data_IF_534272785471
#
_entry.id   IF_534272785471
#
_cell.length_a   1.000
_cell.length_b   1.000
_cell.length_c   1.000
_cell.angle_alpha   90.00
_cell.angle_beta   90.00
_cell.angle_gamma   90.00
#
_symmetry.space_group_name_H-M   'P 1'
#
loop_
_entity.id
_entity.type
_entity.pdbx_description
1 polymer ?
#
# COMPACT_ATOMS: atom_id res chain seq x y z
N UNK A 1 35.79 8.25 21.04
CA UNK A 1 34.37 8.30 19.98
C UNK A 1 33.25 7.44 19.95
N UNK A 2 32.39 8.03 20.32
CA UNK A 2 31.22 7.53 20.31
C UNK A 2 30.61 7.26 18.33
N UNK A 3 30.89 6.14 17.81
CA UNK A 3 30.65 5.87 16.25
C UNK A 3 29.05 5.43 16.34
N UNK A 4 28.75 6.55 15.90
CA UNK A 4 26.93 6.31 15.41
C UNK A 4 27.04 5.55 14.53
N UNK A 5 26.67 3.96 15.46
CA UNK A 5 26.27 2.66 14.06
C UNK A 5 25.10 3.11 13.38
N UNK A 6 25.23 3.50 11.53
CA UNK A 6 24.14 3.38 10.48
C UNK A 6 23.13 2.44 11.36
N UNK A 7 21.99 2.76 10.85
CA UNK A 7 20.94 2.03 10.98
C UNK A 7 19.61 2.59 10.14
N UNK A 8 18.44 1.26 10.02
CA UNK A 8 17.31 1.46 8.80
C UNK A 8 16.41 0.94 9.68
N UNK A 9 15.13 1.41 9.63
CA UNK A 9 14.13 0.30 9.95
C UNK A 9 12.95 0.21 9.25
N UNK A 10 12.10 -1.21 9.12
CA UNK A 10 10.72 -0.82 8.37
C UNK A 10 10.48 -1.97 9.21
N UNK A 11 8.74 -1.38 8.84
CA UNK A 11 7.77 -2.31 9.94
C UNK A 11 6.11 -2.33 9.13
N UNK A 12 5.67 -3.58 9.60
CA UNK A 12 4.19 -4.02 9.54
C UNK A 12 3.64 -3.79 11.00
N UNK A 13 2.36 -3.87 10.55
CA UNK A 13 1.52 -3.63 11.48
C UNK A 13 2.03 -4.65 12.74
N UNK A 14 2.42 -5.31 12.86
CA UNK A 14 2.67 -6.24 13.89
C UNK A 14 3.93 -6.42 14.12
N UNK A 15 5.27 -5.81 13.57
CA UNK A 15 6.72 -6.48 13.97
C UNK A 15 7.14 -5.13 13.30
N UNK A 16 8.22 -4.45 13.89
CA UNK A 16 9.75 -3.65 13.58
C UNK A 16 10.85 -4.58 13.37
N UNK A 17 11.28 -4.07 12.17
CA UNK A 17 12.48 -4.56 11.77
C UNK A 17 13.60 -3.44 12.04
N UNK A 18 14.79 -3.34 12.61
CA UNK A 18 15.49 -2.47 12.72
C UNK A 18 16.77 -3.24 12.29
N UNK A 19 17.46 -2.54 10.93
CA UNK A 19 18.90 -3.49 10.54
C UNK A 19 19.77 -2.45 11.09
N UNK A 20 20.65 -2.86 11.85
CA UNK A 20 22.20 -2.00 11.94
C UNK A 20 23.19 -2.37 11.11
N UNK A 21 23.81 -1.86 10.47
CA UNK A 21 24.76 -1.86 9.69
C UNK A 21 26.36 -1.88 10.18
N UNK A 22 26.28 -3.43 10.84
CA UNK A 22 27.74 -3.65 11.63
C UNK A 22 28.13 -4.43 10.48
N UNK A 23 29.34 -4.45 9.98
CA UNK A 23 30.59 -5.31 8.93
C UNK A 23 31.08 -6.37 9.88
N UNK A 24 30.86 -7.81 9.67
CA UNK A 24 31.91 -8.37 10.19
C UNK A 24 31.15 -8.55 11.81
N UNK A 25 30.55 -8.44 11.89
CA UNK A 25 29.79 -8.41 13.86
C UNK A 25 29.86 -10.26 14.04
N UNK A 26 30.73 -10.15 15.15
CA UNK A 26 30.75 -11.67 15.41
C UNK A 26 29.35 -12.42 16.84
N UNK A 27 28.86 -12.90 16.30
CA UNK A 27 27.75 -13.68 16.67
C UNK A 27 27.95 -14.08 18.16
N UNK A 28 29.29 -13.87 18.44
CA UNK A 28 29.63 -14.02 20.40
C UNK A 28 29.73 -12.79 20.90
N UNK A 29 30.00 -11.56 20.62
CA UNK A 29 29.93 -10.64 20.66
C UNK A 29 29.01 -9.60 20.69
N UNK A 30 28.06 -9.87 19.69
CA UNK A 30 26.48 -9.00 19.51
C UNK A 30 25.61 -9.61 20.48
N UNK A 31 25.31 -8.77 21.61
CA UNK A 31 24.18 -8.71 22.55
C UNK A 31 23.08 -7.39 22.46
N UNK A 32 22.03 -7.98 22.69
CA UNK A 32 20.68 -7.02 22.12
C UNK A 32 19.91 -7.11 23.44
N UNK A 33 19.83 -5.92 24.26
CA UNK A 33 18.70 -5.83 25.10
C UNK A 33 17.70 -5.39 24.71
N UNK A 34 16.80 -5.97 25.20
CA UNK A 34 15.06 -6.09 24.84
C UNK A 34 14.61 -5.13 25.86
N UNK A 35 13.69 -3.90 25.95
CA UNK A 35 13.01 -3.58 27.11
C UNK A 35 11.86 -2.61 26.19
N UNK A 36 10.80 -2.80 27.18
CA UNK A 36 9.22 -2.79 26.47
C UNK A 36 9.28 -1.15 25.84
N UNK A 37 10.07 -0.27 25.78
CA UNK A 37 10.10 0.25 25.30
C UNK A 37 11.77 1.13 24.69
N UNK A 38 12.71 0.70 24.74
CA UNK A 38 13.90 0.83 24.61
C UNK A 38 14.60 -0.90 24.05
N UNK A 39 15.53 -0.53 22.92
CA UNK A 39 16.79 -1.59 22.61
C UNK A 39 18.00 -0.79 22.54
N UNK A 40 18.64 -1.63 22.90
CA UNK A 40 20.09 -1.51 22.78
C UNK A 40 21.40 -3.04 22.52
N UNK A 41 21.74 -2.25 21.45
CA UNK A 41 22.83 -3.09 20.84
C UNK A 41 24.12 -2.50 21.03
N UNK A 42 24.88 -3.63 21.10
CA UNK A 42 25.81 -3.34 21.61
C UNK A 42 27.12 -4.70 21.26
N UNK A 43 28.08 -4.38 20.63
CA UNK A 43 29.32 -5.38 20.44
C UNK A 43 30.21 -4.68 20.44
N UNK A 44 30.92 -5.03 21.34
CA UNK A 44 32.62 -4.75 21.71
C UNK A 44 32.69 -3.55 22.03
N UNK A 45 32.91 -2.14 20.94
CA UNK A 45 33.05 -0.81 21.26
C UNK A 45 32.33 -0.01 20.53
N UNK A 46 30.92 -0.91 19.51
CA UNK A 46 29.91 -0.22 18.88
C UNK A 46 28.61 -0.14 19.71
N UNK A 47 27.76 0.67 20.24
CA UNK A 47 27.14 0.43 20.87
C UNK A 47 25.50 1.47 20.21
N UNK A 48 24.42 0.88 20.11
CA UNK A 48 23.65 1.99 19.32
C UNK A 48 21.90 1.61 20.29
N UNK A 49 21.39 2.76 21.42
CA UNK A 49 20.54 3.13 21.74
C UNK A 49 19.25 3.45 21.23
N UNK A 50 18.53 2.61 20.95
CA UNK A 50 17.12 3.46 20.76
C UNK A 50 16.56 3.36 21.99
N UNK A 51 15.88 4.41 22.07
CA UNK A 51 15.04 5.14 23.79
C UNK A 51 14.52 6.54 23.21
N UNK A 52 13.36 7.19 23.64
CA UNK A 52 12.34 6.27 23.91
C UNK A 52 11.32 5.20 22.59
N UNK A 53 11.23 4.34 22.56
CA UNK A 53 10.81 3.82 21.22
C UNK A 53 9.06 4.53 20.85
N UNK A 54 8.93 4.38 19.76
CA UNK A 54 7.65 5.10 19.50
C UNK A 54 6.53 3.99 19.81
N UNK A 55 6.69 2.86 20.38
CA UNK A 55 5.15 2.11 21.06
C UNK A 55 5.91 1.47 22.18
N UNK A 56 4.77 0.51 22.92
CA UNK A 56 5.66 -0.80 23.25
C UNK A 56 6.13 -2.18 22.46
N UNK A 57 6.89 -2.44 23.35
CA UNK A 57 7.57 -3.95 22.00
C UNK A 57 7.49 -5.09 23.38
N UNK A 58 6.57 -6.12 22.55
CA UNK A 58 7.00 -7.51 23.27
C UNK A 58 8.69 -8.28 23.54
N UNK A 59 9.23 -8.08 24.30
CA UNK A 59 10.57 -8.21 25.03
C UNK A 59 10.75 -10.12 24.82
N UNK A 60 9.59 -11.01 24.96
CA UNK A 60 9.78 -12.69 25.08
C UNK A 60 9.82 -12.88 23.45
N UNK A 61 8.89 -11.78 22.45
CA UNK A 61 9.01 -12.49 21.58
C UNK A 61 9.57 -11.85 20.38
N UNK A 62 10.37 -10.67 20.81
CA UNK A 62 11.50 -9.95 20.12
C UNK A 62 12.64 -11.16 20.02
N UNK A 63 13.37 -10.97 18.75
CA UNK A 63 15.04 -11.66 18.52
C UNK A 63 15.80 -11.07 17.42
N UNK A 64 16.67 -11.34 17.69
CA UNK A 64 17.55 -10.65 16.01
C UNK A 64 18.69 -11.86 15.44
N UNK A 65 19.15 -11.29 14.73
CA UNK A 65 19.78 -12.34 13.48
C UNK A 65 21.43 -11.36 13.41
N UNK A 66 22.07 -11.99 13.32
CA UNK A 66 23.68 -11.62 12.94
C UNK A 66 23.59 -12.16 11.54
N UNK A 67 23.68 -11.26 11.06
CA UNK A 67 24.63 -11.57 9.32
C UNK A 67 26.31 -10.88 8.91
N UNK A 68 26.70 -11.06 8.29
CA UNK A 68 28.15 -10.82 7.62
C UNK A 68 28.15 -9.40 7.66
N UNK A 69 27.25 -8.68 7.24
CA UNK A 69 27.38 -6.92 6.63
C UNK A 69 26.10 -6.18 7.86
N UNK A 70 25.46 -6.94 8.78
CA UNK A 70 23.97 -6.13 9.15
C UNK A 70 23.89 -7.37 10.06
N UNK A 71 23.14 -6.75 11.28
CA UNK A 71 22.64 -7.07 12.16
C UNK A 71 21.02 -6.91 11.77
N UNK A 72 19.92 -7.79 12.18
CA UNK A 72 18.48 -7.77 11.93
C UNK A 72 17.66 -8.01 13.59
N UNK A 73 17.52 -6.86 13.98
CA UNK A 73 16.87 -6.76 15.56
C UNK A 73 15.26 -7.00 15.09
N UNK A 74 14.14 -7.74 15.37
CA UNK A 74 12.98 -7.86 15.03
C UNK A 74 12.50 -8.12 16.05
N UNK A 75 11.38 -6.88 16.54
CA UNK A 75 10.57 -6.68 17.89
C UNK A 75 9.11 -6.76 17.00
N UNK A 76 8.42 -7.48 18.24
CA UNK A 76 7.65 -7.70 17.94
C UNK A 76 6.90 -6.45 18.53
N UNK A 77 5.65 -5.65 18.05
CA UNK A 77 5.08 -4.43 18.84
C UNK A 77 4.03 -5.20 19.66
N UNK A 78 4.28 -4.70 20.66
CA UNK A 78 2.59 -5.05 22.19
C UNK A 78 0.92 -4.77 21.56
N UNK A 79 0.85 -3.89 20.64
CA UNK A 79 -0.10 -3.01 20.06
C UNK A 79 0.33 -2.75 18.77
N UNK A 80 -0.61 -3.68 17.97
CA UNK A 80 -1.17 -3.71 16.30
C UNK A 80 -1.11 -2.30 15.95
N UNK A 81 -0.22 -1.81 14.69
CA UNK A 81 -0.20 -0.30 14.35
C UNK A 81 0.78 -0.04 13.85
N UNK A 82 1.06 1.01 12.82
CA UNK A 82 2.11 1.34 12.08
C UNK A 82 2.48 2.49 13.39
N UNK A 83 3.81 3.02 13.44
CA UNK A 83 4.67 3.55 14.18
C UNK A 83 5.03 5.12 13.66
N UNK A 84 5.18 4.76 11.78
CA UNK A 84 5.46 6.14 11.70
C UNK A 84 7.04 6.60 11.70
N UNK A 85 7.48 5.76 12.45
CA UNK A 85 9.00 6.63 12.86
C UNK A 85 9.77 5.73 14.45
N UNK A 86 10.74 5.36 14.39
CA UNK A 86 11.54 4.50 15.34
C UNK A 86 11.83 5.17 16.90
N UNK A 87 11.40 6.60 17.17
CA UNK A 87 11.50 6.90 18.52
C UNK A 87 10.41 8.01 18.45
N UNK A 88 9.87 7.95 19.53
CA UNK A 88 8.42 8.70 20.19
C UNK A 88 8.52 8.56 21.84
N UNK A 89 7.81 9.92 22.25
CA UNK A 89 7.25 10.02 23.38
C UNK A 89 5.59 9.26 24.04
N UNK A 90 5.21 8.85 23.09
CA UNK A 90 4.01 8.93 23.20
C UNK A 90 3.60 6.90 23.25
N UNK A 91 3.56 6.31 24.66
CA UNK A 91 3.27 5.03 24.92
C UNK A 91 2.06 4.37 24.01
N UNK A 92 1.80 4.30 22.82
CA UNK A 92 0.73 3.86 22.03
C UNK A 92 0.07 4.85 21.72
N UNK A 93 -0.53 5.35 20.57
CA UNK A 93 -1.69 5.45 20.15
C UNK A 93 -2.75 4.43 19.97
N UNK A 94 -3.19 4.08 20.83
CA UNK A 94 -4.72 3.18 20.83
C UNK A 94 -5.33 3.00 19.88
N UNK A 95 -5.24 1.90 18.77
CA UNK A 95 -5.71 1.63 17.83
C UNK A 95 -6.79 2.55 16.63
N UNK A 96 -6.28 2.78 15.66
CA UNK A 96 -6.61 3.45 14.82
C UNK A 96 -6.90 2.74 13.85
N UNK A 97 -7.04 0.75 13.42
CA UNK A 97 -7.37 0.37 12.10
C UNK A 97 -7.84 -0.43 12.40
N UNK A 98 -9.09 -0.53 13.11
CA UNK A 98 -10.01 -2.02 13.03
C UNK A 98 -9.70 -3.16 12.41
N UNK A 99 -8.43 -4.22 12.65
CA UNK A 99 -8.58 -5.49 12.05
C UNK A 99 -9.44 -6.10 12.55
N UNK A 100 -10.95 -6.32 11.91
CA UNK A 100 -11.94 -7.04 12.74
C UNK A 100 -11.78 -8.88 12.26
N UNK A 101 -11.28 -9.41 13.52
CA UNK A 101 -11.82 -10.86 13.19
C UNK A 101 -11.29 -10.93 14.92
N UNK A 102 -13.20 -11.14 15.20
CA UNK A 102 -13.20 -12.16 16.33
C UNK A 102 -14.98 -11.76 16.24
N UNK A 103 -15.42 -13.19 16.84
CA UNK A 103 -17.08 -13.22 16.84
C UNK A 103 -17.85 -12.60 18.08
N UNK A 104 -18.74 -12.32 18.00
CA UNK A 104 -19.72 -11.36 18.71
C UNK A 104 -19.92 -11.72 20.12
N UNK A 105 -19.27 -10.82 21.38
CA UNK A 105 -20.81 -10.88 22.57
C UNK A 105 -20.95 -9.17 23.18
N UNK A 106 -21.89 -8.76 23.00
CA UNK A 106 -22.49 -8.06 23.89
C UNK A 106 -22.00 -7.03 25.07
N UNK A 107 -22.34 -5.51 24.79
CA UNK A 107 -22.91 -4.59 25.82
C UNK A 107 -22.11 -3.66 26.88
N UNK A 108 -22.19 -2.23 26.62
CA UNK A 108 -20.89 -1.62 27.76
C UNK A 108 -21.27 -0.73 26.83
N UNK A 109 -21.57 0.78 27.50
CA UNK A 109 -21.92 1.86 27.16
C UNK A 109 -21.24 2.98 27.06
N UNK A 110 -21.25 3.89 25.94
CA UNK A 110 -20.42 5.03 26.24
C UNK A 110 -20.78 6.28 25.23
N UNK A 111 -20.53 7.38 26.12
CA UNK A 111 -20.94 8.56 25.16
C UNK A 111 -20.67 8.91 23.80
N UNK A 112 -21.31 10.11 22.79
CA UNK A 112 -21.42 10.41 21.87
C UNK A 112 -20.33 10.95 21.30
N UNK A 113 -18.65 10.14 21.05
CA UNK A 113 -17.96 10.92 20.50
C UNK A 113 -18.37 10.90 18.81
N UNK A 114 -18.49 12.46 18.24
CA UNK A 114 -18.47 12.57 17.19
C UNK A 114 -18.05 11.55 15.59
N UNK A 115 -18.41 10.42 15.56
CA UNK A 115 -17.51 9.62 14.29
C UNK A 115 -17.60 10.74 13.25
N UNK A 116 -16.42 11.06 12.77
CA UNK A 116 -16.14 11.12 11.69
C UNK A 116 -16.66 10.24 10.45
N UNK A 117 -17.65 10.84 9.71
CA UNK A 117 -18.27 10.02 8.92
C UNK A 117 -17.82 9.75 7.41
N UNK A 118 -16.94 8.38 7.42
CA UNK A 118 -16.50 8.31 6.29
C UNK A 118 -16.96 7.89 5.14
N UNK A 119 -18.57 8.30 4.95
CA UNK A 119 -19.63 8.09 3.75
C UNK A 119 -19.47 9.75 3.36
N UNK A 120 -19.29 10.67 4.49
CA UNK A 120 -19.15 11.91 3.48
C UNK A 120 -17.86 12.23 3.12
N UNK A 121 -16.59 11.56 2.96
CA UNK A 121 -15.49 11.59 2.53
C UNK A 121 -15.45 10.33 1.39
N UNK A 122 -16.44 9.45 0.99
CA UNK A 122 -16.36 8.62 0.15
C UNK A 122 -17.04 9.63 -1.19
N UNK A 123 -18.50 10.32 -0.66
CA UNK A 123 -19.39 11.41 -1.49
C UNK A 123 -18.20 12.25 -2.24
N UNK A 124 -17.52 12.82 -1.34
CA UNK A 124 -16.37 13.69 -1.57
C UNK A 124 -15.56 13.32 -2.62
N UNK A 125 -15.15 12.20 -2.51
CA UNK A 125 -13.54 11.54 -3.55
C UNK A 125 -14.62 10.88 -4.67
N UNK A 126 -16.04 10.74 -4.76
CA UNK A 126 -16.60 10.47 -5.95
C UNK A 126 -17.14 11.59 -6.64
N UNK A 127 -17.16 12.80 -5.77
CA UNK A 127 -17.52 13.86 -6.24
C UNK A 127 -16.16 15.07 -7.21
N UNK A 128 -14.89 14.65 -6.67
CA UNK A 128 -13.50 14.71 -6.83
C UNK A 128 -13.39 13.79 -8.15
N UNK A 129 -13.90 12.68 -7.89
CA UNK A 129 -13.17 11.97 -9.34
C UNK A 129 -14.30 12.51 -10.35
N UNK A 130 -14.79 13.28 -10.74
CA UNK A 130 -15.47 13.74 -11.96
C UNK A 130 -13.74 14.81 -12.08
N UNK A 131 -13.58 13.56 -13.20
CA UNK A 131 -12.37 13.53 -13.96
C UNK A 131 -12.06 15.23 -14.10
N UNK A 132 -10.63 16.02 -13.54
CA UNK A 132 -10.40 17.46 -14.09
C UNK A 132 -9.89 17.11 -15.29
N UNK A 133 -10.85 17.77 -16.25
CA UNK A 133 -10.99 17.79 -17.90
C UNK A 133 -10.01 18.42 -18.18
N UNK A 134 -9.35 17.95 -18.79
CA UNK A 134 -7.91 18.59 -20.07
C UNK A 134 -7.79 19.84 -20.38
N UNK A 135 -8.74 20.57 -19.80
CA UNK A 135 -8.57 21.98 -19.73
C UNK A 135 -7.75 22.44 -18.74
N UNK A 136 -7.79 22.14 -17.66
CA UNK A 136 -7.14 22.33 -16.18
C UNK A 136 -5.87 22.25 -16.60
N UNK A 137 -5.13 20.90 -16.71
CA UNK A 137 -3.94 20.57 -16.62
C UNK A 137 -3.51 19.77 -18.03
N UNK A 138 -2.05 20.12 -18.63
CA UNK A 138 -2.11 20.01 -20.15
C UNK A 138 -0.48 18.91 -19.77
N UNK A 139 -0.52 18.43 -18.98
CA UNK A 139 0.13 17.42 -17.83
C UNK A 139 -0.23 15.91 -17.57
N UNK A 140 -1.92 15.97 -17.93
CA UNK A 140 -2.64 14.53 -17.90
C UNK A 140 -2.31 13.79 -18.48
N UNK A 141 -1.99 12.87 -18.49
CA UNK A 141 -1.10 11.00 -19.24
C UNK A 141 -2.05 11.28 -20.58
N UNK A 142 -1.50 11.46 -21.55
CA UNK A 142 -2.72 11.21 -22.85
C UNK A 142 -3.56 9.94 -22.85
N UNK A 143 -3.17 9.01 -21.89
CA UNK A 143 -4.65 8.16 -21.95
C UNK A 143 -5.73 8.35 -21.16
N UNK A 144 -5.84 9.44 -20.37
CA UNK A 144 -6.94 10.37 -19.59
C UNK A 144 -7.40 10.88 -20.62
N UNK A 145 -7.07 11.30 -21.46
CA UNK A 145 -7.72 12.67 -22.38
C UNK A 145 -8.42 11.32 -23.47
N UNK A 146 -7.66 10.28 -23.63
CA UNK A 146 -8.38 9.39 -24.86
C UNK A 146 -9.40 8.91 -23.79
N UNK A 147 -9.56 8.54 -23.01
CA UNK A 147 -10.56 8.05 -21.91
C UNK A 147 -11.97 9.32 -21.78
N UNK A 148 -11.26 10.30 -21.69
CA UNK A 148 -12.82 11.04 -21.92
C UNK A 148 -13.38 11.33 -23.00
N UNK A 149 -12.68 11.48 -24.23
CA UNK A 149 -12.73 11.55 -25.51
C UNK A 149 -13.59 10.22 -25.60
N UNK A 150 -13.14 9.07 -25.55
CA UNK A 150 -14.27 7.55 -25.36
C UNK A 150 -15.56 8.00 -24.45
N UNK A 151 -15.53 8.65 -23.35
CA UNK A 151 -16.91 8.59 -22.59
C UNK A 151 -17.73 9.74 -23.07
N UNK A 152 -17.02 10.53 -23.83
CA UNK A 152 -18.01 11.32 -24.42
C UNK A 152 -18.71 11.04 -26.17
N UNK A 153 -17.76 10.47 -26.76
CA UNK A 153 -18.13 9.75 -27.80
C UNK A 153 -19.67 8.38 -27.31
N UNK A 154 -19.05 7.53 -25.76
CA UNK A 154 -20.50 6.72 -25.64
C UNK A 154 -21.77 7.54 -25.09
N UNK A 155 -21.38 8.79 -24.29
CA UNK A 155 -22.76 9.03 -23.81
C UNK A 155 -23.28 9.84 -24.88
N UNK A 156 -23.05 10.67 -25.58
CA UNK A 156 -23.44 11.17 -27.20
C UNK A 156 -23.70 10.15 -27.89
N UNK A 157 -23.52 8.84 -28.23
CA UNK A 157 -23.93 8.27 -28.70
C UNK A 157 -25.29 7.51 -28.99
N UNK A 158 -25.57 6.75 -30.28
CA UNK A 158 -26.73 6.19 -30.56
C UNK A 158 -27.00 4.97 -29.93
N UNK A 159 -27.91 4.01 -29.32
CA UNK A 159 -27.85 2.86 -28.98
C UNK A 159 -27.20 1.96 -29.69
N UNK A 160 -27.26 2.07 -31.09
CA UNK A 160 -26.46 1.00 -32.24
C UNK A 160 -25.19 1.18 -32.04
N UNK A 161 -24.67 2.53 -31.96
CA UNK A 161 -23.20 2.94 -31.97
C UNK A 161 -22.57 2.55 -30.48
N UNK A 162 -23.15 2.69 -29.23
CA UNK A 162 -22.71 2.21 -28.11
C UNK A 162 -23.03 0.30 -28.17
N UNK A 163 -23.78 -0.26 -28.69
CA UNK A 163 -23.57 -1.98 -28.69
C UNK A 163 -22.32 -2.32 -29.81
N UNK A 164 -22.14 -1.38 -31.03
CA UNK A 164 -21.03 -1.37 -31.74
C UNK A 164 -19.73 -1.61 -30.95
N UNK A 165 -19.73 -0.28 -30.37
CA UNK A 165 -18.18 0.05 -29.28
C UNK A 165 -18.23 -0.76 -28.40
N UNK A 166 -19.17 -1.28 -27.76
CA UNK A 166 -19.16 -2.61 -26.43
C UNK A 166 -18.63 -3.89 -26.98
N UNK A 167 -19.04 -4.22 -28.42
CA UNK A 167 -18.95 -5.39 -29.02
C UNK A 167 -17.57 -5.70 -29.43
N UNK A 168 -17.23 -4.54 -30.09
CA UNK A 168 -15.94 -4.27 -30.33
C UNK A 168 -14.59 -4.11 -29.65
N UNK A 169 -14.99 -3.59 -28.63
CA UNK A 169 -13.99 -3.22 -27.54
C UNK A 169 -13.71 -5.15 -27.08
N UNK A 170 -14.96 -5.37 -26.52
CA UNK A 170 -15.29 -6.97 -26.14
C UNK A 170 -14.24 -8.09 -27.20
N UNK A 171 -14.36 -7.87 -28.48
CA UNK A 171 -14.22 -8.91 -29.17
C UNK A 171 -12.34 -8.58 -29.69
N UNK A 172 -12.35 -7.42 -29.72
CA UNK A 172 -11.03 -7.14 -30.04
C UNK A 172 -10.08 -7.13 -29.06
N UNK A 173 -10.36 -7.63 -27.47
CA UNK A 173 -9.45 -7.39 -26.46
C UNK A 173 -9.23 -5.74 -26.26
N UNK A 174 -9.80 -4.83 -26.05
CA UNK A 174 -9.46 -3.56 -25.87
C UNK A 174 -8.42 -3.00 -26.76
N UNK A 175 -8.51 -3.27 -28.58
CA UNK A 175 -7.22 -2.82 -29.01
C UNK A 175 -8.39 -2.58 -29.95
N UNK A 176 -8.86 -2.08 -30.61
CA UNK A 176 -9.76 -1.66 -31.87
C UNK A 176 -11.49 -1.32 -31.24
N UNK A 177 -12.00 0.12 -31.89
CA UNK A 177 -12.92 0.36 -31.47
C UNK A 177 -13.67 0.53 -32.62
N UNK A 178 -14.87 -0.12 -32.91
CA UNK A 178 -15.99 0.54 -34.12
C UNK A 178 -17.47 0.98 -34.02
N UNK A 179 -17.72 2.26 -34.21
CA UNK A 179 -18.79 2.74 -34.13
C UNK A 179 -19.96 2.33 -34.93
N UNK A 180 -19.28 1.65 -36.04
CA UNK A 180 -20.64 0.91 -36.87
C UNK A 180 -20.93 -0.35 -36.40
N UNK A 181 -22.55 -0.65 -36.26
CA UNK A 181 -23.28 -1.35 -35.89
C UNK A 181 -23.58 -2.50 -37.37
N UNK A 182 -23.34 -2.45 -38.24
CA UNK A 182 -23.96 -3.20 -39.38
C UNK A 182 -22.43 -3.94 -40.25
N UNK A 183 -21.61 -3.59 -39.42
CA UNK A 183 -20.30 -4.01 -39.52
C UNK A 183 -19.62 -5.15 -38.87
N UNK A 184 -20.20 -4.61 -37.23
CA UNK A 184 -19.27 -5.48 -36.44
C UNK A 184 -20.76 -6.91 -36.00
N UNK A 185 -21.78 -6.28 -36.45
CA UNK A 185 -22.94 -7.48 -35.99
C UNK A 185 -22.74 -8.39 -37.49
N UNK A 186 -22.00 -8.33 -38.17
CA UNK A 186 -21.83 -9.35 -39.45
C UNK A 186 -20.34 -10.19 -39.11
N UNK A 187 -19.62 -9.84 -38.52
CA UNK A 187 -18.23 -10.56 -38.08
C UNK A 187 -17.87 -10.54 -36.77
N UNK A 188 -17.03 -11.25 -36.22
CA UNK A 188 -15.68 -11.01 -35.15
C UNK A 188 -14.81 -9.67 -35.79
N UNK A 189 -15.08 -8.77 -34.76
CA UNK A 189 -13.75 -7.69 -34.75
C UNK A 189 -12.22 -8.27 -34.64
N UNK A 190 -11.34 -8.43 -35.20
CA UNK A 190 -10.10 -9.24 -34.58
C UNK A 190 -9.46 -8.21 -34.31
N UNK A 191 -8.65 -8.60 -33.00
CA UNK A 191 -7.32 -8.62 -32.27
C UNK A 191 -6.33 -8.22 -32.96
N UNK A 192 -5.99 -6.73 -32.86
CA UNK A 192 -4.81 -5.98 -33.11
C UNK A 192 -3.88 -5.78 -32.13
N UNK A 193 -2.79 -6.41 -31.91
CA UNK A 193 -1.91 -6.01 -30.72
C UNK A 193 -1.04 -5.03 -31.17
N UNK A 194 -0.53 -4.05 -30.56
CA UNK A 194 0.36 -3.25 -30.50
C UNK A 194 2.22 -3.64 -31.03
N UNK A 195 2.72 -3.08 -31.78
CA UNK A 195 3.94 -3.46 -32.60
C UNK A 195 4.36 -3.57 -31.18
N UNK A 196 5.02 -5.19 -31.10
CA UNK A 196 5.99 -5.59 -30.27
C UNK A 196 4.74 -6.37 -28.99
N UNK A 197 3.86 -6.46 -29.83
CA UNK A 197 2.93 -7.88 -28.22
C UNK A 197 2.10 -8.70 -29.18
N UNK A 198 2.05 -9.64 -28.68
CA UNK A 198 1.32 -11.03 -29.24
C UNK A 198 0.03 -11.02 -28.32
N UNK A 199 -1.08 -11.26 -29.03
CA UNK A 199 -2.21 -11.68 -28.02
C UNK A 199 -2.21 -12.96 -28.02
N UNK A 200 -2.47 -13.33 -26.71
CA UNK A 200 -2.48 -14.98 -26.08
C UNK A 200 -3.73 -14.98 -25.19
N UNK A 201 -4.49 -16.37 -26.09
CA UNK A 201 -5.41 -16.42 -25.85
C UNK A 201 -5.07 -17.83 -24.67
N UNK A 202 -6.35 -17.32 -23.46
CA UNK A 202 -6.10 -18.10 -22.21
C UNK A 202 -6.91 -19.06 -22.62
N UNK A 203 -6.51 -20.57 -22.67
CA UNK A 203 -7.76 -21.52 -22.51
C UNK A 203 -7.33 -21.62 -20.85
N UNK A 204 -9.12 -21.52 -20.59
CA UNK A 204 -9.39 -22.05 -19.19
C UNK A 204 -9.21 -23.36 -18.68
#
# INVERSE_FOLDING_TARGET
MATTIRHEFYETDEKLILTVFDRGADPTQVNVKFEPRSVLYENGDKSLHVHPLKGQIDPEQSSFVVGKVKVEVRLVKAAQGRWGGLIGDAPDPLANSAHVSAPATKAGTTLPQARKNWDNVTQTILESEKAKTSAEDPNVSGDSTLNEFFQNLFSNADDNTKKAMMKSFQESGGTSLSTNWEEVSKGPVTIKPPSGSEARKWEQ
#
